data_IF_571819215459
#
_entry.id   IF_571819215459
#
_cell.length_a   1.000
_cell.length_b   1.000
_cell.length_c   1.000
_cell.angle_alpha   90.00
_cell.angle_beta   90.00
_cell.angle_gamma   90.00
#
_symmetry.space_group_name_H-M   'P 1'
#
loop_
_entity.id
_entity.type
_entity.pdbx_description
1 polymer ?
#
# COMPACT_ATOMS: atom_id res chain seq x y z
N UNK A 1 -28.33 11.42 -67.32
CA UNK A 1 -27.18 10.66 -66.90
C UNK A 1 -28.88 9.33 -65.60
N UNK A 2 -29.05 8.62 -66.38
CA UNK A 2 -29.32 7.09 -65.99
C UNK A 2 -29.59 7.28 -64.69
N UNK A 3 -30.58 6.59 -64.20
CA UNK A 3 -30.06 5.69 -62.33
C UNK A 3 -29.59 4.60 -62.98
N UNK A 4 -29.40 3.72 -64.01
CA UNK A 4 -28.24 2.56 -63.93
C UNK A 4 -27.25 2.81 -63.95
N UNK A 5 -26.48 4.08 -64.44
CA UNK A 5 -24.98 4.63 -64.56
C UNK A 5 -25.00 4.80 -63.17
N UNK A 6 -25.63 4.54 -62.17
CA UNK A 6 -25.27 5.24 -60.63
C UNK A 6 -25.31 3.73 -59.58
N UNK A 7 -25.76 3.14 -60.32
CA UNK A 7 -26.08 1.45 -59.23
C UNK A 7 -25.22 0.55 -59.93
N UNK A 8 -24.25 0.63 -61.62
CA UNK A 8 -23.33 0.02 -61.76
C UNK A 8 -22.09 0.53 -61.08
N UNK A 9 -21.54 2.04 -60.97
CA UNK A 9 -20.60 3.06 -60.59
C UNK A 9 -20.72 2.25 -58.80
N UNK A 10 -21.61 2.09 -57.98
CA UNK A 10 -21.83 1.63 -56.90
C UNK A 10 -21.25 0.06 -56.85
N UNK A 11 -21.51 -0.76 -57.43
CA UNK A 11 -21.37 -2.35 -57.85
C UNK A 11 -19.41 -2.02 -58.17
N UNK A 12 -19.01 -1.61 -58.88
CA UNK A 12 -17.55 -1.23 -59.31
C UNK A 12 -16.80 -0.64 -58.20
N UNK A 13 -17.36 0.18 -57.12
CA UNK A 13 -16.67 0.76 -55.77
C UNK A 13 -16.84 0.41 -54.51
N UNK A 14 -17.58 -1.19 -54.94
CA UNK A 14 -17.88 -2.46 -53.92
C UNK A 14 -16.76 -3.14 -53.45
N UNK A 15 -15.96 -3.24 -54.54
CA UNK A 15 -14.81 -4.03 -54.30
C UNK A 15 -13.91 -3.32 -54.24
N UNK A 16 -13.99 -2.00 -53.83
CA UNK A 16 -12.60 -0.85 -53.11
C UNK A 16 -13.01 -0.83 -51.68
N UNK A 17 -14.50 -1.63 -51.06
CA UNK A 17 -14.76 -1.11 -50.01
C UNK A 17 -13.49 -1.72 -48.96
N UNK A 18 -12.59 -1.06 -47.98
CA UNK A 18 -12.54 -1.82 -46.80
C UNK A 18 -13.19 -3.04 -46.03
N UNK A 19 -12.21 -3.90 -45.78
CA UNK A 19 -12.76 -5.26 -44.97
C UNK A 19 -13.06 -4.97 -44.02
N UNK A 20 -14.83 -5.31 -43.59
CA UNK A 20 -15.41 -4.53 -41.94
C UNK A 20 -14.42 -5.23 -41.73
N UNK A 21 -13.89 -4.49 -40.34
CA UNK A 21 -13.03 -4.77 -39.10
C UNK A 21 -14.29 -5.37 -38.45
N UNK A 22 -13.81 -6.50 -38.21
CA UNK A 22 -14.88 -7.47 -37.28
C UNK A 22 -14.04 -7.14 -35.99
N UNK A 23 -15.56 -6.02 -35.39
CA UNK A 23 -15.85 -5.77 -33.93
C UNK A 23 -15.22 -6.35 -33.31
N UNK A 24 -13.48 -6.14 -32.62
CA UNK A 24 -12.90 -6.62 -30.98
C UNK A 24 -14.27 -6.94 -30.15
N UNK A 25 -13.93 -8.17 -29.69
CA UNK A 25 -14.69 -8.51 -28.23
C UNK A 25 -14.67 -7.40 -27.21
N UNK A 26 -15.67 -7.10 -26.61
CA UNK A 26 -15.40 -6.11 -25.49
C UNK A 26 -14.51 -6.64 -24.70
N UNK A 27 -13.82 -5.75 -23.71
CA UNK A 27 -12.53 -6.03 -23.12
C UNK A 27 -12.81 -7.06 -21.91
N UNK A 28 -14.65 -7.04 -21.23
CA UNK A 28 -14.83 -8.11 -20.72
C UNK A 28 -14.80 -9.64 -21.06
N UNK A 29 -15.74 -9.90 -22.24
CA UNK A 29 -15.31 -11.23 -22.68
C UNK A 29 -14.07 -11.80 -22.94
N UNK A 30 -13.45 -10.86 -23.63
CA UNK A 30 -11.78 -11.74 -23.75
C UNK A 30 -11.16 -11.98 -22.16
N UNK A 31 -11.53 -11.02 -21.27
CA UNK A 31 -10.77 -11.45 -20.11
C UNK A 31 -11.79 -12.79 -19.65
N UNK A 32 -12.91 -12.98 -19.69
CA UNK A 32 -13.66 -14.20 -19.36
C UNK A 32 -13.11 -15.10 -20.31
N UNK A 33 -13.05 -15.47 -21.54
CA UNK A 33 -12.31 -16.15 -22.16
C UNK A 33 -11.18 -16.37 -22.04
N UNK A 34 -9.93 -15.84 -21.87
CA UNK A 34 -9.03 -16.01 -21.11
C UNK A 34 -8.52 -16.48 -19.92
N UNK A 35 -8.93 -16.15 -19.22
CA UNK A 35 -9.27 -17.08 -17.87
C UNK A 35 -10.11 -18.58 -17.97
N UNK A 36 -11.19 -18.88 -19.12
CA UNK A 36 -11.19 -20.54 -19.36
C UNK A 36 -10.48 -20.71 -19.83
N UNK A 37 -9.84 -20.63 -20.65
CA UNK A 37 -8.64 -20.87 -22.10
C UNK A 37 -7.47 -21.26 -20.63
N UNK A 38 -7.19 -20.44 -19.33
CA UNK A 38 -6.15 -20.96 -18.12
C UNK A 38 -6.55 -22.11 -17.71
N UNK A 39 -8.15 -22.50 -17.48
CA UNK A 39 -8.97 -23.24 -16.83
C UNK A 39 -8.81 -24.60 -17.67
N UNK A 40 -8.66 -24.37 -19.25
CA UNK A 40 -8.57 -25.47 -19.78
C UNK A 40 -7.55 -26.23 -20.21
N UNK A 41 -5.69 -25.30 -19.96
CA UNK A 41 -4.58 -25.19 -19.40
C UNK A 41 -4.33 -26.62 -18.74
N UNK A 42 -4.95 -25.83 -17.66
CA UNK A 42 -4.84 -26.75 -16.19
C UNK A 42 -5.29 -28.00 -16.82
N UNK A 43 -6.62 -28.39 -16.93
CA UNK A 43 -7.16 -29.28 -17.25
C UNK A 43 -6.34 -30.43 -18.37
N UNK A 44 -5.74 -29.70 -19.47
CA UNK A 44 -5.17 -30.29 -20.28
C UNK A 44 -4.01 -30.82 -20.20
N UNK A 45 -3.03 -30.22 -18.79
CA UNK A 45 -1.64 -30.76 -18.19
C UNK A 45 -1.85 -31.68 -17.10
N UNK A 46 -2.84 -31.76 -16.16
CA UNK A 46 -3.63 -32.65 -15.05
C UNK A 46 -4.54 -33.48 -15.41
N UNK A 47 -5.05 -33.43 -16.44
CA UNK A 47 -6.09 -34.43 -16.89
C UNK A 47 -7.28 -34.89 -16.04
N UNK A 48 -7.22 -33.31 -15.00
CA UNK A 48 -8.68 -33.39 -14.09
C UNK A 48 -8.97 -31.79 -14.51
N UNK A 49 -10.13 -31.93 -13.54
CA UNK A 49 -10.68 -30.27 -13.50
C UNK A 49 -10.52 -30.01 -12.19
N UNK A 50 -10.15 -28.51 -12.43
CA UNK A 50 -9.84 -27.97 -11.02
C UNK A 50 -10.55 -28.21 -9.62
N UNK A 51 -10.34 -28.32 -8.62
CA UNK A 51 -10.90 -28.78 -7.58
C UNK A 51 -10.41 -28.02 -6.43
N UNK A 52 -11.57 -27.70 -5.22
CA UNK A 52 -11.81 -27.29 -4.07
C UNK A 52 -11.11 -27.87 -3.39
N UNK A 53 -10.20 -27.13 -2.02
CA UNK A 53 -9.20 -27.92 -1.50
C UNK A 53 -8.36 -27.09 -0.95
N UNK A 54 -7.76 -26.96 0.56
CA UNK A 54 -6.57 -26.12 1.38
C UNK A 54 -5.27 -27.19 1.17
N UNK A 55 -5.11 -28.31 0.71
CA UNK A 55 -4.19 -29.09 0.60
C UNK A 55 -4.11 -28.58 -1.05
N UNK A 56 -4.73 -28.15 -2.15
CA UNK A 56 -4.17 -27.84 -3.85
C UNK A 56 -3.93 -26.74 -3.66
N UNK A 57 -2.98 -26.73 -4.79
CA UNK A 57 -1.97 -26.15 -5.20
C UNK A 57 -2.95 -24.05 -5.67
N UNK A 58 -2.53 -23.26 -4.80
CA UNK A 58 -3.31 -21.53 -5.03
C UNK A 58 -4.02 -21.39 -6.68
N UNK A 59 -3.50 -21.73 -7.78
CA UNK A 59 -4.02 -21.39 -8.84
C UNK A 59 -5.26 -22.86 -9.27
N UNK A 60 -4.96 -23.92 -8.41
CA UNK A 60 -6.14 -25.04 -8.90
C UNK A 60 -7.17 -24.11 -8.45
N UNK A 61 -7.24 -23.92 -6.42
CA UNK A 61 -8.07 -23.54 -6.19
C UNK A 61 -8.63 -22.29 -6.91
N UNK A 62 -7.79 -21.26 -7.28
CA UNK A 62 -8.35 -20.21 -8.52
C UNK A 62 -9.41 -20.23 -9.21
N UNK A 63 -8.80 -21.68 -10.23
CA UNK A 63 -9.44 -22.68 -11.30
C UNK A 63 -10.83 -22.70 -10.89
N UNK A 64 -10.77 -23.56 -9.92
CA UNK A 64 -12.13 -24.16 -9.24
C UNK A 64 -13.17 -22.80 -9.27
N UNK A 65 -12.91 -22.32 -8.48
CA UNK A 65 -13.80 -20.92 -7.56
C UNK A 65 -14.23 -20.41 -9.24
N UNK A 66 -13.40 -19.84 -10.03
CA UNK A 66 -13.65 -19.23 -11.29
C UNK A 66 -14.83 -20.36 -12.14
N UNK A 67 -14.35 -21.38 -12.46
CA UNK A 67 -15.34 -22.64 -13.17
C UNK A 67 -16.90 -22.56 -12.63
N UNK A 68 -16.69 -22.66 -11.45
CA UNK A 68 -18.12 -22.23 -10.68
C UNK A 68 -19.13 -21.17 -11.29
N UNK A 69 -18.28 -20.28 -11.08
CA UNK A 69 -18.72 -18.66 -11.35
C UNK A 69 -19.46 -18.97 -13.38
N UNK A 70 -17.99 -19.41 -14.01
CA UNK A 70 -18.38 -19.31 -15.19
C UNK A 70 -19.95 -20.42 -15.30
N UNK A 71 -19.76 -21.76 -15.05
CA UNK A 71 -20.82 -22.51 -15.20
C UNK A 71 -22.29 -21.75 -14.28
N UNK A 72 -22.30 -20.89 -13.07
CA UNK A 72 -23.47 -19.97 -13.00
C UNK A 72 -24.12 -18.84 -13.71
N UNK A 73 -23.05 -18.38 -14.39
CA UNK A 73 -24.11 -17.42 -15.18
C UNK A 73 -24.42 -17.63 -16.95
N UNK A 74 -25.04 -17.62 -16.85
CA UNK A 74 -25.85 -18.36 -18.29
C UNK A 74 -25.45 -17.44 -19.50
N UNK A 75 -24.78 -15.92 -19.94
CA UNK A 75 -24.13 -14.92 -20.31
C UNK A 75 -22.54 -15.70 -20.91
N UNK A 76 -21.96 -16.29 -19.51
CA UNK A 76 -20.21 -16.74 -19.69
C UNK A 76 -20.53 -18.22 -20.51
N UNK A 77 -21.62 -18.86 -19.74
CA UNK A 77 -22.03 -19.97 -20.29
C UNK A 77 -21.81 -19.69 -22.44
N UNK A 78 -23.38 -19.20 -22.87
CA UNK A 78 -23.19 -18.92 -24.07
C UNK A 78 -21.89 -18.31 -24.53
N UNK A 79 -21.47 -17.61 -24.09
CA UNK A 79 -19.97 -17.21 -24.72
C UNK A 79 -18.78 -18.47 -24.64
N UNK A 80 -18.72 -19.27 -24.14
CA UNK A 80 -17.55 -20.03 -23.84
C UNK A 80 -17.81 -21.62 -24.51
N UNK A 81 -19.01 -21.60 -24.63
CA UNK A 81 -19.90 -22.86 -25.44
C UNK A 81 -18.94 -23.34 -26.59
N UNK A 82 -19.10 -22.29 -27.36
CA UNK A 82 -17.77 -22.69 -28.16
C UNK A 82 -16.80 -22.99 -28.68
N UNK A 83 -16.15 -22.82 -27.69
CA UNK A 83 -14.84 -23.18 -26.76
C UNK A 83 -14.52 -23.97 -25.96
N UNK A 84 -15.72 -24.57 -25.16
CA UNK A 84 -15.10 -25.73 -24.21
C UNK A 84 -14.99 -27.36 -25.27
N UNK A 85 -13.97 -27.41 -25.43
CA UNK A 85 -13.82 -28.71 -26.07
C UNK A 85 -13.64 -29.71 -25.41
N UNK A 86 -13.56 -29.96 -24.00
CA UNK A 86 -13.40 -30.61 -22.57
C UNK A 86 -14.61 -30.71 -21.98
N UNK A 87 -15.66 -30.67 -22.36
CA UNK A 87 -16.90 -30.47 -21.78
C UNK A 87 -16.97 -29.84 -20.02
N UNK A 88 -16.06 -28.96 -19.97
CA UNK A 88 -15.74 -28.35 -18.51
C UNK A 88 -17.20 -27.57 -17.92
N UNK A 89 -18.29 -26.97 -19.13
CA UNK A 89 -19.12 -25.99 -18.68
C UNK A 89 -20.20 -26.58 -18.62
N UNK A 90 -20.59 -28.42 -19.06
CA UNK A 90 -21.37 -29.49 -19.28
C UNK A 90 -21.62 -29.96 -18.12
N UNK A 91 -20.52 -30.10 -16.70
CA UNK A 91 -20.24 -31.00 -15.72
C UNK A 91 -21.13 -29.95 -14.15
N UNK A 92 -21.99 -29.60 -14.63
CA UNK A 92 -23.10 -28.92 -13.55
C UNK A 92 -23.93 -29.55 -13.14
N UNK A 93 -23.22 -31.17 -12.80
CA UNK A 93 -23.96 -32.06 -11.48
C UNK A 93 -23.75 -32.80 -11.06
N UNK A 94 -21.93 -32.50 -10.23
CA UNK A 94 -21.95 -32.91 -8.80
C UNK A 94 -21.12 -31.67 -8.06
N UNK A 95 -22.20 -30.52 -7.95
CA UNK A 95 -22.25 -29.62 -6.97
C UNK A 95 -22.47 -30.65 -5.68
N UNK A 96 -21.52 -31.02 -4.84
CA UNK A 96 -22.14 -31.73 -3.53
C UNK A 96 -22.98 -30.96 -3.22
N UNK A 97 -24.24 -30.88 -3.38
CA UNK A 97 -25.26 -29.78 -2.65
C UNK A 97 -24.64 -29.67 -1.26
N UNK A 98 -23.65 -27.80 -1.04
CA UNK A 98 -23.90 -27.68 0.19
C UNK A 98 -25.56 -27.45 0.20
N UNK A 99 -26.11 -27.90 0.81
CA UNK A 99 -27.42 -28.39 0.99
C UNK A 99 -28.17 -27.06 1.38
N UNK A 100 -29.16 -26.36 0.46
CA UNK A 100 -29.65 -25.00 1.01
C UNK A 100 -30.27 -26.01 2.36
N UNK A 101 -30.09 -26.45 3.41
CA UNK A 101 -29.99 -26.71 4.63
C UNK A 101 -29.57 -25.12 4.74
N UNK A 102 -30.75 -24.36 4.94
CA UNK A 102 -31.03 -23.59 6.28
C UNK A 102 -29.77 -23.40 7.10
N UNK A 103 -28.50 -22.80 7.12
CA UNK A 103 -27.69 -22.89 7.91
C UNK A 103 -28.19 -22.60 9.14
N UNK A 104 -28.36 -23.15 10.12
CA UNK A 104 -28.44 -22.72 11.57
C UNK A 104 -27.62 -21.80 12.14
N UNK A 105 -27.97 -20.59 12.37
CA UNK A 105 -26.60 -19.72 12.74
C UNK A 105 -26.45 -20.17 14.06
N UNK A 106 -27.11 -21.05 14.79
CA UNK A 106 -26.56 -21.08 15.75
C UNK A 106 -25.47 -22.58 16.33
N UNK A 107 -26.09 -23.23 15.00
CA UNK A 107 -25.06 -24.01 15.00
C UNK A 107 -23.86 -23.61 14.45
N UNK A 108 -23.76 -23.17 13.06
CA UNK A 108 -22.66 -22.37 13.32
C UNK A 108 -21.68 -21.93 13.91
N UNK A 109 -22.55 -21.18 15.04
CA UNK A 109 -21.31 -20.42 16.19
C UNK A 109 -21.11 -21.46 16.90
N UNK A 110 -21.33 -22.69 17.01
CA UNK A 110 -21.25 -23.62 18.04
C UNK A 110 -20.09 -24.41 17.60
N UNK A 111 -19.81 -24.19 16.15
CA UNK A 111 -18.59 -25.25 15.23
C UNK A 111 -17.51 -23.74 15.07
N UNK A 112 -17.50 -22.61 15.57
CA UNK A 112 -16.91 -21.58 15.23
C UNK A 112 -16.03 -20.84 16.77
N UNK A 113 -17.13 -21.66 17.52
CA UNK A 113 -16.92 -21.54 19.17
C UNK A 113 -14.98 -22.33 19.71
N UNK A 114 -14.92 -23.10 19.12
CA UNK A 114 -13.72 -24.55 18.93
C UNK A 114 -12.60 -24.01 18.34
N UNK A 115 -12.76 -23.24 17.47
CA UNK A 115 -11.52 -22.76 16.93
C UNK A 115 -10.33 -21.84 17.61
N UNK A 116 -9.78 -22.54 18.31
CA UNK A 116 -8.65 -22.13 19.07
C UNK A 116 -7.54 -20.97 19.09
N UNK A 117 -7.32 -20.21 19.63
CA UNK A 117 -6.51 -19.10 19.28
C UNK A 117 -5.20 -19.45 18.49
N UNK A 118 -4.70 -20.57 18.06
CA UNK A 118 -3.71 -21.27 17.17
C UNK A 118 -4.45 -20.89 15.89
N UNK A 119 -5.03 -20.56 15.22
CA UNK A 119 -5.49 -20.15 13.90
C UNK A 119 -6.40 -18.75 14.17
N UNK A 120 -5.85 -17.73 14.53
CA UNK A 120 -6.63 -16.60 14.33
C UNK A 120 -5.97 -15.66 14.15
N UNK A 121 -6.95 -15.06 13.01
CA UNK A 121 -6.89 -14.31 11.45
C UNK A 121 -6.41 -13.18 12.23
N UNK A 122 -6.18 -12.77 13.25
CA UNK A 122 -5.61 -11.64 13.89
C UNK A 122 -4.27 -11.79 14.46
N UNK A 123 -3.61 -13.08 14.58
CA UNK A 123 -2.42 -13.39 14.90
C UNK A 123 -1.64 -13.57 13.44
N UNK A 124 -1.09 -12.10 13.44
CA UNK A 124 -0.22 -12.27 12.16
C UNK A 124 1.50 -12.51 12.11
N UNK A 125 0.96 -14.05 11.34
CA UNK A 125 2.63 -14.71 11.81
C UNK A 125 3.92 -14.60 11.06
N UNK A 126 3.71 -14.17 10.09
CA UNK A 126 4.66 -14.49 8.70
C UNK A 126 4.92 -13.10 8.42
N UNK A 127 4.59 -11.62 8.91
CA UNK A 127 4.48 -10.55 9.11
C UNK A 127 5.80 -10.03 9.84
N UNK A 128 6.48 -9.43 9.47
CA UNK A 128 7.77 -8.45 10.41
C UNK A 128 6.87 -7.85 11.37
N UNK A 129 7.17 -8.06 12.83
CA UNK A 129 6.56 -7.69 13.87
C UNK A 129 6.70 -6.15 13.30
N UNK A 130 5.42 -5.42 14.17
CA UNK A 130 5.41 -3.93 14.29
C UNK A 130 6.35 -2.83 14.50
N UNK A 131 7.22 -3.83 15.67
CA UNK A 131 8.36 -3.37 16.77
C UNK A 131 9.37 -3.25 15.38
N UNK A 132 9.66 -3.97 14.69
CA UNK A 132 10.41 -4.20 13.66
C UNK A 132 10.22 -3.22 13.08
N UNK A 133 9.13 -3.15 11.93
CA UNK A 133 8.82 -2.51 10.78
C UNK A 133 9.43 -0.78 11.22
N UNK A 134 9.25 -0.84 12.57
CA UNK A 134 9.24 0.47 13.27
C UNK A 134 10.72 1.28 13.30
N UNK A 135 11.09 0.11 14.17
CA UNK A 135 12.92 0.12 13.56
C UNK A 135 13.38 0.56 12.73
N UNK A 136 12.79 -0.20 11.96
CA UNK A 136 13.93 -0.06 10.09
C UNK A 136 13.02 1.72 9.85
N UNK A 137 11.98 1.79 9.92
CA UNK A 137 11.51 3.26 9.33
C UNK A 137 12.32 4.32 10.36
N UNK A 138 12.80 3.93 11.29
CA UNK A 138 13.86 5.04 11.95
C UNK A 138 12.93 5.90 12.77
N UNK A 139 11.56 5.32 13.07
CA UNK A 139 10.62 6.27 14.07
C UNK A 139 11.00 5.49 15.29
N UNK A 140 11.87 6.31 15.76
CA UNK A 140 12.57 6.15 17.62
C UNK A 140 11.24 6.33 18.85
N UNK A 141 10.98 5.29 19.43
CA UNK A 141 9.67 5.42 20.09
C UNK A 141 9.46 6.93 20.95
N UNK A 142 8.94 7.90 21.03
CA UNK A 142 8.39 9.26 21.71
C UNK A 142 8.30 8.41 23.09
N UNK A 143 9.05 8.95 23.85
CA UNK A 143 8.63 8.72 25.19
C UNK A 143 8.34 10.19 26.47
N UNK A 144 7.25 10.11 27.33
CA UNK A 144 7.39 10.97 28.00
C UNK A 144 8.15 11.61 28.57
N UNK A 145 8.88 12.60 28.52
CA UNK A 145 9.44 13.67 28.76
C UNK A 145 9.12 14.17 30.78
N UNK A 146 9.99 13.53 31.54
CA UNK A 146 9.87 13.76 32.98
C UNK A 146 10.49 15.02 33.71
N UNK A 147 11.59 15.82 32.43
CA UNK A 147 11.92 17.22 33.18
C UNK A 147 11.47 17.75 32.02
N UNK A 148 10.02 18.00 31.34
CA UNK A 148 9.90 18.46 30.59
C UNK A 148 9.63 19.84 31.28
N UNK A 149 9.09 20.14 32.59
CA UNK A 149 8.85 21.41 33.27
C UNK A 149 10.18 22.78 33.11
N UNK A 150 11.37 22.04 32.93
CA UNK A 150 12.43 22.57 32.73
C UNK A 150 12.55 23.04 31.23
N UNK A 151 12.61 23.01 30.18
CA UNK A 151 12.12 23.30 28.95
C UNK A 151 10.99 23.99 28.82
N UNK A 152 10.23 23.44 29.36
CA UNK A 152 8.85 24.69 29.26
C UNK A 152 8.87 26.29 28.93
N UNK A 153 9.38 26.76 29.77
CA UNK A 153 9.66 27.98 29.09
C UNK A 153 10.28 28.34 27.88
N UNK A 154 11.46 27.67 27.95
CA UNK A 154 12.33 27.81 26.54
C UNK A 154 11.55 27.58 24.88
N UNK A 155 10.21 26.89 25.26
CA UNK A 155 9.44 26.38 24.13
C UNK A 155 8.52 27.68 24.16
N UNK A 156 7.77 28.46 25.28
CA UNK A 156 7.04 29.64 24.93
C UNK A 156 7.97 30.60 24.86
N UNK A 157 9.07 30.63 25.15
CA UNK A 157 9.90 31.81 24.62
C UNK A 157 9.73 31.68 22.76
N UNK A 158 10.51 30.59 22.44
CA UNK A 158 10.34 30.14 20.64
C UNK A 158 9.36 30.75 20.12
N UNK A 159 8.10 30.26 20.97
CA UNK A 159 6.96 30.34 20.07
C UNK A 159 6.71 32.36 20.43
N UNK A 160 6.80 32.77 21.48
CA UNK A 160 6.88 34.55 21.43
C UNK A 160 8.06 35.30 20.39
N UNK A 161 9.35 34.81 20.16
CA UNK A 161 10.09 34.75 19.30
C UNK A 161 9.35 34.87 17.94
N UNK A 162 8.79 33.62 17.54
CA UNK A 162 8.13 33.75 16.39
C UNK A 162 7.33 34.23 16.13
N UNK A 163 6.30 34.78 16.88
CA UNK A 163 5.23 35.57 16.77
C UNK A 163 5.80 37.12 17.04
N UNK A 164 6.71 36.98 17.30
CA UNK A 164 7.27 38.62 17.33
C UNK A 164 8.35 38.53 15.82
N UNK A 165 8.58 37.74 14.95
CA UNK A 165 9.50 37.74 14.09
C UNK A 165 10.67 38.56 14.27
N UNK A 166 11.49 37.78 15.65
CA UNK A 166 12.53 37.76 16.47
C UNK A 166 13.34 36.81 15.70
N UNK A 167 12.64 35.44 15.53
CA UNK A 167 13.07 34.11 14.81
C UNK A 167 12.45 34.06 13.71
N UNK A 168 12.82 33.40 12.80
CA UNK A 168 12.29 32.77 11.25
C UNK A 168 12.62 31.53 11.30
N UNK A 169 11.50 30.96 10.77
CA UNK A 169 11.65 29.40 10.33
C UNK A 169 11.73 29.29 8.79
N UNK A 170 13.34 28.65 8.40
CA UNK A 170 13.96 28.31 7.13
C UNK A 170 13.67 26.96 6.68
N UNK A 171 13.41 26.75 5.14
CA UNK A 171 13.23 25.29 4.97
C UNK A 171 14.33 24.54 5.54
N UNK A 172 14.35 23.33 6.08
CA UNK A 172 15.68 22.56 6.27
C UNK A 172 16.58 22.47 4.66
N UNK A 173 18.07 22.62 4.64
CA UNK A 173 18.64 22.83 3.41
C UNK A 173 19.52 21.58 3.60
N UNK A 174 20.66 21.40 2.72
CA UNK A 174 21.21 19.82 2.09
C UNK A 174 22.71 20.09 3.15
N UNK A 175 22.62 21.13 4.14
CA UNK A 175 23.91 21.34 4.68
C UNK A 175 23.64 22.09 6.17
N UNK A 176 22.58 21.53 6.61
CA UNK A 176 21.68 21.86 7.92
C UNK A 176 22.72 21.42 8.83
N UNK A 177 23.36 21.87 9.63
CA UNK A 177 24.14 21.31 10.93
C UNK A 177 23.02 21.34 11.88
N UNK A 178 22.79 19.89 12.64
CA UNK A 178 22.61 20.18 14.06
C UNK A 178 23.28 19.80 14.73
N UNK A 179 22.95 20.23 16.30
CA UNK A 179 23.72 20.82 17.02
C UNK A 179 22.81 21.40 18.74
N UNK A 180 23.56 20.98 20.03
CA UNK A 180 22.80 20.73 20.74
C UNK A 180 22.23 22.46 21.01
N UNK A 181 20.78 23.06 21.02
CA UNK A 181 20.14 24.16 21.23
C UNK A 181 19.92 24.66 20.12
N UNK A 182 19.63 23.82 19.22
CA UNK A 182 18.77 24.32 17.83
C UNK A 182 17.44 23.78 17.81
N UNK A 183 16.99 24.26 17.22
CA UNK A 183 15.09 23.79 17.14
C UNK A 183 14.70 23.54 15.52
N UNK A 184 13.63 22.94 15.51
CA UNK A 184 13.30 22.20 14.21
C UNK A 184 12.12 22.24 14.12
N UNK A 185 11.39 22.22 13.06
CA UNK A 185 10.03 21.84 13.10
C UNK A 185 10.12 20.23 12.24
N UNK A 186 8.77 19.52 12.90
CA UNK A 186 9.39 18.18 12.22
C UNK A 186 7.84 17.91 12.37
N UNK A 187 7.37 17.10 11.13
CA UNK A 187 5.38 16.81 11.50
C UNK A 187 4.89 17.68 11.86
N UNK A 188 5.05 19.34 11.81
CA UNK A 188 4.54 20.03 12.37
C UNK A 188 4.52 20.09 13.62
N UNK A 189 5.45 20.12 14.48
CA UNK A 189 5.65 19.62 16.12
C UNK A 189 7.07 20.62 16.30
N UNK A 190 7.66 21.47 17.24
CA UNK A 190 8.55 22.14 17.31
C UNK A 190 9.79 21.15 18.23
N UNK A 191 10.90 20.84 17.35
CA UNK A 191 11.22 20.22 17.94
C UNK A 191 12.89 20.56 18.69
N UNK A 192 13.46 20.07 19.59
CA UNK A 192 14.91 21.08 20.50
C UNK A 192 15.56 20.02 20.83
N UNK A 193 17.08 20.20 20.08
CA UNK A 193 17.85 19.26 20.37
C UNK A 193 18.86 19.75 22.05
N UNK A 194 18.31 18.46 23.24
CA UNK A 194 18.66 19.30 24.65
C UNK A 194 20.43 18.65 24.78
N UNK A 195 20.00 18.04 24.15
CA UNK A 195 21.57 16.87 24.69
C UNK A 195 22.25 16.51 23.63
N UNK A 196 23.87 16.13 23.23
CA UNK A 196 24.32 15.13 22.53
C UNK A 196 25.20 14.64 23.67
N UNK A 197 25.38 13.17 22.92
CA UNK A 197 25.93 12.13 23.38
C UNK A 197 27.63 11.87 22.71
N UNK A 198 28.07 10.83 23.10
CA UNK A 198 29.06 10.33 22.30
C UNK A 198 29.09 10.54 21.04
N UNK A 199 30.20 11.42 20.34
CA UNK A 199 30.35 11.02 18.85
C UNK A 199 30.87 9.49 18.22
N UNK A 200 30.39 9.11 17.37
CA UNK A 200 30.93 7.39 17.01
C UNK A 200 30.88 7.60 15.73
N UNK A 201 31.72 7.00 14.99
CA UNK A 201 31.92 6.84 13.24
C UNK A 201 30.51 5.48 13.45
N UNK A 202 29.53 5.76 12.36
CA UNK A 202 29.06 4.89 11.31
C UNK A 202 29.63 3.97 10.69
N UNK A 203 28.76 2.70 10.27
CA UNK A 203 28.71 1.74 9.71
C UNK A 203 29.42 2.89 7.70
N UNK A 204 28.94 3.92 7.91
CA UNK A 204 29.06 4.62 6.35
C UNK A 204 30.31 5.33 6.43
N UNK A 205 30.98 5.29 7.54
CA UNK A 205 32.29 6.55 8.04
C UNK A 205 31.72 7.61 8.00
N UNK A 206 30.21 7.91 8.66
CA UNK A 206 30.43 9.78 8.71
C UNK A 206 29.85 9.59 10.58
N UNK A 207 30.70 10.70 10.82
CA UNK A 207 30.19 10.90 12.49
C UNK A 207 28.85 11.03 12.66
N UNK A 208 28.34 10.28 13.37
CA UNK A 208 27.34 10.38 14.31
C UNK A 208 26.35 10.34 16.10
N UNK A 209 26.40 10.67 16.45
CA UNK A 209 25.92 10.99 17.76
C UNK A 209 24.91 10.44 18.37
N UNK A 210 24.28 10.45 19.46
CA UNK A 210 22.76 10.50 20.15
C UNK A 210 22.61 11.05 20.36
N UNK A 211 20.97 11.70 19.94
CA UNK A 211 20.35 13.11 20.79
C UNK A 211 19.45 12.64 21.39
N UNK A 212 19.74 13.53 22.33
CA UNK A 212 18.19 14.17 22.90
C UNK A 212 17.42 14.96 22.64
N UNK A 213 16.10 14.62 22.15
CA UNK A 213 15.51 15.62 21.38
C UNK A 213 13.88 15.59 21.96
N UNK A 214 13.81 16.93 22.60
CA UNK A 214 12.51 17.27 23.27
C UNK A 214 11.81 17.85 22.35
N UNK A 215 10.36 17.71 22.36
CA UNK A 215 8.65 18.01 21.56
C UNK A 215 8.05 18.53 22.24
N UNK A 216 7.62 19.74 21.70
CA UNK A 216 6.47 20.93 22.42
C UNK A 216 5.46 19.98 22.61
N UNK A 217 5.31 18.64 22.80
CA UNK A 217 4.14 17.74 23.10
C UNK A 217 4.37 17.22 24.61
N UNK A 218 5.75 17.81 25.22
CA UNK A 218 5.99 17.04 26.29
C UNK A 218 6.68 15.78 26.06
N UNK A 219 6.90 15.27 24.51
CA UNK A 219 7.62 13.80 24.29
C UNK A 219 8.98 14.46 24.10
N UNK A 220 10.04 13.04 24.58
CA UNK A 220 10.86 13.16 23.82
C UNK A 220 11.83 11.81 23.34
N UNK A 221 12.28 11.69 22.78
CA UNK A 221 13.08 10.79 21.72
C UNK A 221 14.89 11.05 22.00
N UNK A 222 14.69 9.83 21.57
CA UNK A 222 16.72 9.29 21.45
C UNK A 222 16.57 8.87 20.57
N UNK A 223 17.27 9.98 19.88
CA UNK A 223 17.30 9.80 17.80
C UNK A 223 19.10 9.69 17.87
N UNK A 224 19.39 8.92 16.76
CA UNK A 224 20.68 9.45 16.17
C UNK A 224 20.58 10.25 15.57
N UNK A 225 21.73 11.59 15.25
CA UNK A 225 21.60 12.41 14.94
C UNK A 225 21.72 12.35 13.12
N UNK A 226 21.65 11.59 11.93
CA UNK A 226 21.81 10.77 10.89
C UNK A 226 20.17 10.28 11.19
N UNK A 227 19.59 10.11 12.18
CA UNK A 227 18.21 9.85 11.83
C UNK A 227 17.72 10.43 11.59
N UNK A 228 17.90 11.61 12.40
CA UNK A 228 17.18 13.17 12.61
C UNK A 228 17.32 13.69 11.23
N UNK A 229 18.35 13.85 10.79
CA UNK A 229 18.31 14.35 9.56
C UNK A 229 17.57 13.97 8.31
N UNK A 230 17.53 12.43 7.92
CA UNK A 230 17.15 11.66 7.21
C UNK A 230 15.76 12.40 7.51
N UNK A 231 15.08 12.09 8.45
CA UNK A 231 13.75 12.51 9.13
C UNK A 231 13.18 14.46 8.96
N UNK A 232 14.44 15.08 8.65
CA UNK A 232 13.75 15.74 8.15
C UNK A 232 14.07 16.18 6.87
N UNK A 233 14.99 15.37 6.32
CA UNK A 233 14.62 15.50 4.61
C UNK A 233 13.52 15.15 4.32
N UNK A 234 12.81 13.93 4.83
CA UNK A 234 11.75 13.74 4.49
C UNK A 234 10.21 14.00 4.42
N UNK A 235 10.42 15.09 5.66
CA UNK A 235 9.22 15.46 5.85
C UNK A 235 9.83 17.40 5.28
N UNK A 236 8.63 17.31 3.90
CA UNK A 236 8.50 18.48 2.96
C UNK A 236 8.14 19.98 3.78
N UNK A 237 7.58 19.37 4.92
CA UNK A 237 6.98 20.86 5.98
C UNK A 237 7.79 21.03 6.77
N UNK A 238 9.34 20.15 7.08
CA UNK A 238 10.35 20.85 7.74
C UNK A 238 10.48 21.55 7.43
N UNK A 239 11.41 22.76 9.09
CA UNK A 239 11.99 23.81 9.15
C UNK A 239 12.90 23.90 10.30
N UNK A 240 13.76 24.73 10.29
CA UNK A 240 14.79 25.36 11.24
C UNK A 240 14.32 26.85 11.40
N UNK A 241 13.97 26.63 12.85
CA UNK A 241 14.14 27.71 13.62
C UNK A 241 15.76 28.65 13.52
N UNK A 242 15.64 29.75 12.80
CA UNK A 242 17.15 30.62 12.97
C UNK A 242 17.35 30.73 15.13
N UNK A 243 18.07 30.99 15.33
CA UNK A 243 18.63 31.83 16.38
C UNK A 243 18.28 33.46 16.03
N UNK A 244 17.85 33.89 17.16
CA UNK A 244 17.61 35.31 17.43
C UNK A 244 18.97 36.28 16.85
N UNK A 245 18.51 37.06 15.84
CA UNK A 245 20.23 37.59 15.16
C UNK A 245 20.15 38.54 16.00
N UNK A 246 21.19 38.86 17.19
CA UNK A 246 21.86 39.26 18.00
C UNK A 246 22.78 40.63 17.66
N UNK A 247 22.10 41.04 16.48
CA UNK A 247 23.07 42.01 15.67
C UNK A 247 24.65 42.34 15.86
N UNK A 248 25.17 42.92 14.86
CA UNK A 248 26.88 42.92 15.47
C UNK A 248 27.36 43.22 16.25
N UNK A 249 28.09 42.09 16.72
CA UNK A 249 28.82 41.92 18.13
C UNK A 249 30.01 42.90 18.71
N UNK A 250 30.16 43.64 17.29
CA UNK A 250 31.37 44.85 17.54
C UNK A 250 30.68 45.95 16.73
N UNK A 251 30.53 47.31 17.08
CA UNK A 251 30.26 48.20 17.09
C UNK A 251 32.29 49.04 17.08
#
# INVERSE_FOLDING_TARGET
>A
MSNSDLDDLAAELAEFAPPEKKKGRPASEERIIAGFEEIQRFTEQYGRVPQHGEDRDIFERLYAVRLDRLRNLPECRALLEPLDHQGLLAGGGEVAESADEIIDIDNLAAELADVTSEDDITVLRHVRASAEKRVVQGIADRKPCEDFDAFKPLFEQVRSDLSSGLRVTRPFGQYATIEVGHWFILDGQTAYVAEEGEEFDSPQGKKDARLRVIYSNGTESSLLRLSLVRALYKDETARRITDPDMGPLFS
#
